data_IF_933677032302
#
_entry.id   IF_933677032302
#
_cell.length_a   1.000
_cell.length_b   1.000
_cell.length_c   1.000
_cell.angle_alpha   90.00
_cell.angle_beta   90.00
_cell.angle_gamma   90.00
#
_symmetry.space_group_name_H-M   'P 1'
#
loop_
_entity.id
_entity.type
_entity.pdbx_description
1 polymer ?
#
# COMPACT_ATOMS: atom_id res chain seq x y z
N UNK A 1 -48.20 -21.92 7.33
CA UNK A 1 -48.20 -20.80 6.57
C UNK A 1 -48.01 -18.95 7.58
N UNK A 2 -46.75 -19.20 7.98
CA UNK A 2 -46.57 -18.30 8.74
C UNK A 2 -46.52 -16.59 7.30
N UNK A 3 -47.86 -15.42 8.15
CA UNK A 3 -47.22 -14.62 7.06
C UNK A 3 -45.67 -13.89 7.42
N UNK A 4 -45.01 -13.73 6.40
CA UNK A 4 -43.52 -12.70 6.41
C UNK A 4 -44.01 -11.66 7.10
N UNK A 5 -43.02 -11.19 7.63
CA UNK A 5 -43.03 -9.65 8.23
C UNK A 5 -42.58 -8.60 6.75
N UNK A 6 -43.59 -7.89 7.32
CA UNK A 6 -43.40 -6.83 6.51
C UNK A 6 -42.78 -6.04 6.62
N UNK A 7 -41.41 -5.82 6.70
CA UNK A 7 -40.29 -4.89 6.54
C UNK A 7 -40.10 -4.20 5.86
N UNK A 8 -41.13 -3.00 6.00
CA UNK A 8 -41.38 -1.60 5.18
C UNK A 8 -39.89 -0.82 5.38
N UNK A 9 -39.80 -0.04 4.22
CA UNK A 9 -38.82 0.88 4.29
C UNK A 9 -38.28 1.80 5.18
N UNK A 10 -37.40 1.67 6.37
CA UNK A 10 -37.13 2.11 6.88
C UNK A 10 -37.08 3.81 6.77
N UNK A 11 -37.30 4.45 8.17
CA UNK A 11 -37.89 6.23 7.41
C UNK A 11 -36.01 6.85 6.84
N UNK A 12 -35.21 5.98 7.40
CA UNK A 12 -33.65 6.59 6.93
C UNK A 12 -34.13 5.69 5.40
N UNK A 13 -33.91 5.05 4.82
CA UNK A 13 -34.00 4.21 3.81
C UNK A 13 -35.04 5.04 2.73
N UNK A 14 -36.04 5.18 3.36
CA UNK A 14 -37.18 6.31 2.38
C UNK A 14 -36.48 7.78 2.16
N UNK A 15 -35.95 8.74 2.93
CA UNK A 15 -35.39 8.96 3.04
C UNK A 15 -33.93 9.26 1.89
N UNK A 16 -33.53 8.52 1.71
CA UNK A 16 -32.20 8.11 0.80
C UNK A 16 -32.83 8.04 -0.63
N UNK A 17 -34.02 7.02 -0.68
CA UNK A 17 -35.16 7.14 -2.30
C UNK A 17 -35.09 8.18 -2.72
N UNK A 18 -35.62 9.04 -1.57
CA UNK A 18 -36.66 10.38 -1.92
C UNK A 18 -35.10 10.72 -2.30
N UNK A 19 -34.14 11.05 -1.80
CA UNK A 19 -32.97 11.65 -2.57
C UNK A 19 -32.00 11.65 -3.72
N UNK A 20 -32.50 10.52 -3.52
CA UNK A 20 -32.35 9.98 -4.99
C UNK A 20 -32.88 10.06 -6.49
N UNK A 21 -34.23 10.81 -6.22
CA UNK A 21 -35.04 10.91 -7.22
C UNK A 21 -36.39 9.96 -7.43
N UNK A 22 -36.30 9.17 -6.41
CA UNK A 22 -37.88 8.62 -6.62
C UNK A 22 -39.01 9.48 -5.32
N UNK A 23 -39.86 9.42 -6.41
CA UNK A 23 -41.28 9.65 -5.97
C UNK A 23 -42.12 9.31 -4.96
N UNK A 24 -42.72 9.78 -3.95
CA UNK A 24 -43.93 8.65 -3.45
C UNK A 24 -44.71 7.89 -3.99
N UNK A 25 -44.58 8.08 -4.82
CA UNK A 25 -45.39 6.87 -5.81
C UNK A 25 -44.67 5.84 -6.24
N UNK A 26 -43.79 5.94 -6.74
CA UNK A 26 -42.59 4.95 -7.20
C UNK A 26 -42.32 3.87 -6.15
N UNK A 27 -42.21 4.65 -4.46
CA UNK A 27 -41.65 4.20 -3.59
C UNK A 27 -42.90 3.02 -3.19
N UNK A 28 -44.08 3.59 -3.24
CA UNK A 28 -45.21 2.62 -3.30
C UNK A 28 -45.23 1.63 -4.39
N UNK A 29 -45.14 1.63 -5.30
CA UNK A 29 -45.02 0.42 -6.56
C UNK A 29 -43.91 -0.64 -6.38
N UNK A 30 -42.70 0.00 -5.54
CA UNK A 30 -41.58 -1.10 -4.85
C UNK A 30 -42.44 -2.01 -3.55
N UNK A 31 -42.42 -0.82 -2.87
CA UNK A 31 -43.78 -1.84 -1.81
C UNK A 31 -44.32 -3.04 -2.44
N UNK A 32 -45.32 -2.93 -3.61
CA UNK A 32 -46.27 -3.54 -4.26
C UNK A 32 -45.37 -4.87 -4.88
N UNK A 33 -44.41 -4.58 -5.54
CA UNK A 33 -43.27 -5.47 -6.02
C UNK A 33 -42.59 -6.45 -5.32
N UNK A 34 -42.94 -6.39 -4.01
CA UNK A 34 -42.05 -7.13 -2.94
C UNK A 34 -40.72 -6.26 -2.42
N UNK A 35 -40.59 -5.33 -2.55
CA UNK A 35 -38.68 -4.70 -2.76
C UNK A 35 -39.05 -3.85 -1.30
N UNK A 36 -38.89 -4.19 -0.13
CA UNK A 36 -39.28 -3.71 0.99
C UNK A 36 -37.84 -3.22 2.35
N UNK A 37 -36.75 -3.76 1.52
CA UNK A 37 -35.88 -3.30 2.46
C UNK A 37 -34.36 -3.63 1.47
N UNK A 38 -33.35 -2.63 1.78
CA UNK A 38 -32.24 -2.95 1.25
C UNK A 38 -31.67 -3.99 0.39
N UNK A 39 -31.97 -5.40 1.32
CA UNK A 39 -31.34 -6.50 0.91
C UNK A 39 -31.94 -6.92 -0.63
N UNK A 40 -33.73 -6.38 -0.86
CA UNK A 40 -34.23 -7.05 -1.59
C UNK A 40 -33.88 -6.49 -3.13
N UNK A 41 -33.25 -5.26 -3.10
CA UNK A 41 -32.31 -5.29 -4.31
C UNK A 41 -30.97 -5.27 -4.74
N UNK A 42 -30.85 -6.51 -3.95
CA UNK A 42 -29.67 -7.56 -4.24
C UNK A 42 -30.19 -8.37 -5.16
N UNK A 43 -31.61 -9.32 -5.32
CA UNK A 43 -32.38 -9.44 -5.99
C UNK A 43 -32.72 -9.22 -6.61
N UNK A 44 -32.77 -8.14 -6.98
CA UNK A 44 -33.22 -7.38 -8.57
C UNK A 44 -31.75 -7.21 -9.37
N UNK A 45 -30.48 -7.10 -8.78
CA UNK A 45 -29.37 -7.32 -9.68
C UNK A 45 -28.84 -6.14 -10.40
N UNK A 46 -29.36 -6.10 -11.27
CA UNK A 46 -29.02 -4.75 -12.07
C UNK A 46 -30.02 -3.40 -12.25
N UNK A 47 -29.63 -2.12 -12.14
CA UNK A 47 -30.36 -0.91 -12.54
C UNK A 47 -31.32 -1.09 -13.64
N UNK A 48 -30.85 -1.73 -15.22
CA UNK A 48 -32.57 -1.97 -15.71
C UNK A 48 -33.21 -2.63 -15.08
N UNK A 49 -33.12 -3.85 -14.61
CA UNK A 49 -34.54 -4.61 -14.07
C UNK A 49 -35.16 -3.44 -12.96
N UNK A 50 -34.32 -3.09 -12.23
CA UNK A 50 -35.04 -2.07 -11.60
C UNK A 50 -35.77 -0.80 -12.14
N UNK A 51 -35.65 -0.19 -13.37
CA UNK A 51 -35.77 0.62 -13.79
C UNK A 51 -36.85 0.13 -14.70
N UNK A 52 -36.97 -1.14 -15.29
CA UNK A 52 -38.45 -1.75 -16.21
C UNK A 52 -39.93 -2.09 -14.80
N UNK A 53 -38.78 -2.60 -13.55
CA UNK A 53 -39.90 -2.86 -12.59
C UNK A 53 -40.81 -1.72 -11.75
N UNK A 54 -39.84 -0.49 -11.49
CA UNK A 54 -40.51 0.65 -11.04
C UNK A 54 -40.97 1.63 -12.24
N UNK A 55 -40.49 1.60 -13.17
CA UNK A 55 -40.78 2.70 -13.87
C UNK A 55 -39.93 3.92 -13.88
N UNK A 56 -38.79 3.38 -13.62
CA UNK A 56 -37.95 4.72 -13.05
C UNK A 56 -36.98 4.58 -14.20
N UNK A 57 -36.40 6.24 -14.73
CA UNK A 57 -35.26 6.59 -15.80
C UNK A 57 -34.00 5.38 -14.92
N UNK A 58 -32.74 5.12 -16.04
CA UNK A 58 -31.72 4.28 -15.89
C UNK A 58 -31.05 4.87 -14.81
N UNK A 59 -31.41 5.59 -15.31
CA UNK A 59 -30.13 6.83 -14.28
C UNK A 59 -30.15 6.57 -12.75
N UNK A 60 -31.78 6.55 -12.52
CA UNK A 60 -32.00 6.89 -10.73
C UNK A 60 -31.97 5.24 -10.57
N UNK A 61 -32.14 4.39 -11.60
CA UNK A 61 -31.74 2.91 -10.77
C UNK A 61 -30.60 2.80 -10.81
N UNK A 62 -29.60 3.23 -11.61
CA UNK A 62 -28.14 3.11 -11.00
C UNK A 62 -27.80 3.62 -9.90
N UNK A 63 -28.41 4.99 -9.22
CA UNK A 63 -28.29 5.91 -8.45
C UNK A 63 -28.63 4.87 -6.94
N UNK A 64 -29.54 4.33 -7.69
CA UNK A 64 -30.02 3.38 -6.05
C UNK A 64 -29.36 2.32 -5.98
N UNK A 65 -29.23 1.58 -6.87
CA UNK A 65 -28.65 0.00 -6.81
C UNK A 65 -27.06 0.41 -6.75
N UNK A 66 -26.29 1.40 -7.18
CA UNK A 66 -25.02 1.71 -6.33
C UNK A 66 -24.92 2.12 -4.59
N UNK A 67 -26.19 2.50 -4.39
CA UNK A 67 -27.09 2.85 -2.37
C UNK A 67 -27.07 1.29 -2.34
N UNK A 68 -27.38 0.63 -2.61
CA UNK A 68 -28.00 -0.35 -2.30
C UNK A 68 -27.04 -1.81 -2.25
N UNK A 69 -26.41 -2.04 -3.15
CA UNK A 69 -25.32 -2.94 -3.23
C UNK A 69 -24.19 -2.82 -3.32
N UNK A 70 -23.45 -1.29 -2.50
CA UNK A 70 -22.31 -0.65 -2.80
C UNK A 70 -21.35 -1.15 -3.84
N UNK A 71 -21.99 -1.47 -5.02
CA UNK A 71 -21.06 -1.53 -6.34
C UNK A 71 -21.28 -0.66 -6.67
N UNK A 72 -20.62 0.50 -7.03
CA UNK A 72 -20.66 1.70 -8.23
C UNK A 72 -21.09 1.07 -9.49
N UNK A 73 -22.04 1.13 -10.01
CA UNK A 73 -22.54 0.53 -11.39
C UNK A 73 -21.45 0.97 -12.42
N UNK A 74 -20.61 0.33 -12.93
CA UNK A 74 -19.55 0.27 -14.17
C UNK A 74 -20.27 0.44 -15.42
N UNK A 75 -20.98 1.17 -16.10
CA UNK A 75 -21.46 1.15 -17.20
C UNK A 75 -21.08 0.47 -18.60
N UNK A 76 -21.64 -0.07 -19.39
CA UNK A 76 -20.72 -0.87 -20.03
C UNK A 76 -20.46 1.01 -21.24
N UNK A 77 -19.80 1.11 -22.44
CA UNK A 77 -18.86 1.89 -23.43
C UNK A 77 -19.78 2.42 -24.47
N UNK A 78 -20.90 3.74 -24.37
CA UNK A 78 -21.35 4.14 -25.50
C UNK A 78 -20.40 4.77 -25.65
N UNK A 79 -19.84 5.07 -26.98
CA UNK A 79 -18.81 5.80 -27.91
C UNK A 79 -19.20 7.33 -27.47
N UNK A 80 -18.20 7.88 -26.83
CA UNK A 80 -17.85 9.44 -27.24
C UNK A 80 -17.07 10.28 -26.64
N UNK A 81 -15.41 10.32 -26.78
CA UNK A 81 -14.63 11.19 -26.02
C UNK A 81 -14.84 12.00 -24.99
N UNK A 82 -13.52 11.17 -23.84
CA UNK A 82 -12.68 11.89 -22.61
C UNK A 82 -13.66 12.61 -21.71
N UNK A 83 -12.75 13.05 -20.95
CA UNK A 83 -11.38 12.41 -20.18
C UNK A 83 -11.41 11.19 -18.88
N UNK A 84 -10.60 10.41 -19.67
CA UNK A 84 -10.37 9.22 -18.59
C UNK A 84 -10.28 8.98 -17.22
N UNK A 85 -11.36 8.57 -16.51
CA UNK A 85 -11.29 7.91 -15.02
C UNK A 85 -9.80 7.73 -14.87
N UNK A 86 -8.85 8.83 -14.14
CA UNK A 86 -7.48 8.15 -13.46
C UNK A 86 -7.48 7.06 -12.75
N UNK A 87 -7.66 5.99 -13.24
CA UNK A 87 -7.10 4.64 -13.17
C UNK A 87 -5.35 5.55 -11.84
N UNK A 88 -5.85 4.91 -11.23
CA UNK A 88 -4.91 5.50 -10.02
C UNK A 88 -3.34 4.57 -10.09
N UNK A 89 -2.87 5.03 -11.30
CA UNK A 89 -1.67 4.00 -11.99
C UNK A 89 -0.37 5.13 -10.89
N UNK A 90 -0.31 4.00 -9.52
CA UNK A 90 0.84 4.47 -8.54
C UNK A 90 1.92 4.16 -9.67
N UNK A 91 2.69 4.96 -10.52
CA UNK A 91 3.28 4.60 -11.10
C UNK A 91 4.77 5.32 -9.86
N UNK A 92 5.34 3.96 -9.41
CA UNK A 92 6.43 4.13 -8.54
C UNK A 92 7.39 3.72 -9.37
N UNK A 93 7.92 5.65 -8.81
CA UNK A 93 9.22 6.25 -9.69
C UNK A 93 10.49 4.71 -9.54
N UNK A 94 11.34 4.28 -10.34
CA UNK A 94 12.24 3.50 -10.01
C UNK A 94 13.24 4.08 -8.47
N UNK A 95 13.45 5.35 -8.70
CA UNK A 95 13.79 5.71 -7.78
C UNK A 95 13.22 6.29 -6.67
N UNK A 96 11.92 5.52 -5.65
CA UNK A 96 11.50 5.54 -4.78
C UNK A 96 12.30 4.71 -3.35
N UNK A 97 12.88 5.84 -2.68
CA UNK A 97 13.05 5.15 -1.76
C UNK A 97 12.45 4.91 -0.54
N UNK A 98 12.30 3.90 0.70
CA UNK A 98 11.74 3.48 1.38
C UNK A 98 12.32 3.20 2.59
N UNK A 99 11.92 3.70 4.02
CA UNK A 99 12.56 3.55 5.24
C UNK A 99 12.79 2.33 5.60
N UNK A 100 13.93 1.73 6.16
CA UNK A 100 14.23 0.85 6.28
C UNK A 100 13.84 0.24 7.33
N UNK A 101 13.11 0.90 8.50
CA UNK A 101 12.58 0.97 9.72
C UNK A 101 11.01 0.75 9.93
N UNK A 102 10.36 1.66 9.05
CA UNK A 102 8.77 1.76 8.76
C UNK A 102 8.18 0.89 7.38
N UNK A 103 9.07 1.14 6.15
CA UNK A 103 8.96 1.14 5.02
C UNK A 103 8.12 2.48 4.55
N UNK A 104 7.87 3.40 5.38
CA UNK A 104 7.26 4.63 4.77
C UNK A 104 7.76 4.92 3.35
N UNK A 105 7.52 5.57 2.13
CA UNK A 105 7.75 5.74 1.19
C UNK A 105 8.45 7.15 1.35
N UNK A 106 9.65 7.49 1.06
CA UNK A 106 10.33 8.90 1.55
C UNK A 106 10.13 9.80 0.09
N UNK A 107 10.15 11.40 0.24
CA UNK A 107 10.29 12.08 -0.56
C UNK A 107 10.93 12.15 -1.69
N UNK A 108 10.39 12.70 -2.76
CA UNK A 108 11.15 12.52 -4.11
C UNK A 108 12.30 13.74 -3.61
N UNK A 109 12.69 14.16 -2.76
CA UNK A 109 13.70 14.89 -2.38
C UNK A 109 14.68 14.91 -1.20
N UNK A 110 14.32 12.91 -0.99
CA UNK A 110 15.19 12.70 -0.42
C UNK A 110 16.22 12.47 -0.53
N UNK A 111 17.48 12.85 0.41
CA UNK A 111 18.58 12.83 0.12
C UNK A 111 19.61 11.66 1.45
N UNK A 112 20.44 10.91 1.31
CA UNK A 112 21.25 9.86 1.83
C UNK A 112 21.67 10.29 3.12
N UNK A 113 20.95 10.14 4.23
CA UNK A 113 20.96 11.17 5.50
C UNK A 113 20.25 11.56 6.20
N UNK A 114 19.23 11.71 5.82
CA UNK A 114 17.78 11.93 6.04
C UNK A 114 16.96 11.25 6.87
N UNK A 115 16.20 11.85 7.63
CA UNK A 115 15.56 11.36 8.41
C UNK A 115 14.07 10.46 8.06
N UNK A 116 13.54 9.83 8.13
CA UNK A 116 12.22 9.06 7.76
C UNK A 116 10.99 10.53 8.65
N UNK A 117 10.39 10.86 7.89
CA UNK A 117 8.93 11.69 7.86
C UNK A 117 8.13 11.18 9.43
N UNK A 118 8.09 9.74 9.03
CA UNK A 118 6.70 9.31 10.17
C UNK A 118 7.73 8.80 11.23
N UNK A 119 8.63 8.06 11.41
CA UNK A 119 9.36 7.23 12.55
C UNK A 119 10.27 8.15 12.73
N UNK A 120 10.93 9.08 12.35
CA UNK A 120 12.21 10.05 12.82
C UNK A 120 13.59 9.55 12.81
N UNK A 121 13.77 7.85 12.22
CA UNK A 121 14.40 7.54 11.98
C UNK A 121 15.37 7.59 10.77
N UNK A 122 16.88 7.55 10.88
CA UNK A 122 17.25 7.73 9.28
C UNK A 122 17.29 6.88 7.91
N UNK A 123 16.32 7.30 7.29
CA UNK A 123 15.25 5.71 6.47
C UNK A 123 16.49 4.92 5.56
N UNK A 124 17.45 5.12 5.23
CA UNK A 124 18.28 4.26 4.73
C UNK A 124 19.68 4.27 5.62
N UNK A 125 20.22 3.31 6.05
CA UNK A 125 21.36 3.11 6.99
C UNK A 125 22.70 3.41 5.99
N UNK A 126 23.54 4.11 6.76
CA UNK A 126 24.55 4.74 6.02
C UNK A 126 25.68 3.76 6.65
N UNK A 127 26.59 2.97 5.91
CA UNK A 127 27.64 2.67 6.42
C UNK A 127 28.54 3.01 6.00
N UNK A 128 29.92 2.61 6.61
CA UNK A 128 30.93 2.86 6.20
C UNK A 128 31.92 2.00 5.80
N UNK A 129 32.80 2.32 4.61
CA UNK A 129 33.71 1.59 3.59
C UNK A 129 34.81 0.72 4.42
N UNK A 130 35.33 -0.21 5.05
CA UNK A 130 36.62 -0.87 5.52
C UNK A 130 37.38 -0.64 4.75
N UNK A 131 37.17 -0.39 3.11
CA UNK A 131 38.16 -0.46 2.34
C UNK A 131 38.50 0.74 1.83
N UNK A 132 37.88 1.42 1.35
CA UNK A 132 37.73 3.12 1.12
C UNK A 132 37.80 4.46 2.41
N UNK A 133 36.84 3.76 3.05
CA UNK A 133 36.13 4.99 4.01
C UNK A 133 35.51 5.68 3.38
N UNK A 134 34.68 5.84 2.34
CA UNK A 134 33.80 6.02 1.51
C UNK A 134 31.89 5.79 2.58
N UNK A 135 31.35 6.53 2.72
CA UNK A 135 30.12 6.36 3.61
C UNK A 135 29.02 6.36 2.55
N UNK A 136 28.10 5.29 2.90
CA UNK A 136 26.74 5.24 1.69
C UNK A 136 26.03 4.10 2.11
N UNK A 137 24.84 4.27 1.57
CA UNK A 137 23.30 3.62 1.47
C UNK A 137 23.63 2.06 1.04
N UNK A 138 23.22 0.93 0.94
CA UNK A 138 23.02 -0.20 0.78
C UNK A 138 24.39 -1.27 1.02
N UNK A 139 24.25 -2.21 0.73
CA UNK A 139 25.01 -3.44 0.70
C UNK A 139 26.55 -3.49 0.22
N UNK A 140 26.19 -2.53 -0.86
CA UNK A 140 28.04 -2.48 -1.71
C UNK A 140 28.47 -1.23 -1.62
N UNK A 141 30.20 -0.86 -1.33
CA UNK A 141 30.26 0.25 -1.39
C UNK A 141 30.66 1.31 -3.09
N UNK A 142 30.02 2.51 -3.57
CA UNK A 142 29.65 2.29 -5.25
C UNK A 142 31.38 3.35 -4.99
N UNK A 143 32.43 3.67 -4.40
CA UNK A 143 33.38 3.67 -4.65
C UNK A 143 34.24 2.87 -5.29
N UNK A 144 34.50 1.73 -4.37
CA UNK A 144 34.98 0.32 -4.06
C UNK A 144 35.00 -0.78 -4.76
N UNK A 145 33.65 -0.86 -4.71
CA UNK A 145 32.78 -2.23 -4.46
C UNK A 145 32.85 -3.04 -3.49
N UNK A 146 33.53 -2.89 -2.74
CA UNK A 146 33.35 -3.74 -1.39
C UNK A 146 32.31 -3.90 -0.86
N UNK A 147 32.05 -5.28 -0.14
CA UNK A 147 30.73 -5.58 0.63
C UNK A 147 30.94 -4.46 1.59
N UNK A 148 29.92 -3.82 2.55
CA UNK A 148 29.74 -3.35 3.92
C UNK A 148 30.14 -4.29 4.66
N UNK A 149 31.17 -4.41 5.41
CA UNK A 149 30.55 -4.84 7.04
C UNK A 149 30.20 -4.19 7.61
N UNK A 150 28.94 -5.34 9.14
CA UNK A 150 28.44 -4.50 9.40
C UNK A 150 28.91 -3.21 10.68
N UNK A 151 28.44 -2.53 11.65
CA UNK A 151 28.63 -1.42 11.92
C UNK A 151 29.36 -2.12 13.22
N UNK A 152 28.95 -3.02 13.54
CA UNK A 152 29.42 -3.15 15.02
C UNK A 152 30.59 -4.39 14.98
N UNK A 153 30.95 -4.45 13.45
CA UNK A 153 32.65 -5.15 13.09
C UNK A 153 33.45 -4.70 12.25
N UNK A 154 33.28 -2.79 12.12
CA UNK A 154 33.77 -2.24 10.96
C UNK A 154 35.26 -2.21 11.62
N UNK A 155 35.74 -1.82 12.62
CA UNK A 155 36.97 -2.25 13.29
C UNK A 155 37.63 -3.66 13.02
N UNK A 156 37.31 -4.57 13.21
CA UNK A 156 37.34 -6.06 12.55
C UNK A 156 38.46 -5.93 10.90
N UNK A 157 37.29 -5.49 10.09
CA UNK A 157 37.27 -5.82 9.19
C UNK A 157 38.78 -4.02 8.41
N UNK A 158 38.58 -3.58 9.04
CA UNK A 158 39.62 -2.69 9.12
C UNK A 158 41.19 -3.26 9.44
N UNK A 159 41.19 -4.05 10.46
CA UNK A 159 42.05 -5.16 11.70
C UNK A 159 42.61 -6.12 10.19
N UNK A 160 41.85 -6.60 9.80
CA UNK A 160 42.03 -7.85 8.56
C UNK A 160 42.31 -6.99 7.17
N UNK A 161 41.94 -5.68 6.24
CA UNK A 161 42.71 -4.87 6.15
C UNK A 161 44.27 -5.13 5.87
N UNK A 162 44.68 -4.36 7.02
CA UNK A 162 45.94 -4.11 7.39
C UNK A 162 47.22 -5.49 7.69
N UNK A 163 46.11 -6.70 7.89
CA UNK A 163 46.80 -7.48 7.75
C UNK A 163 46.86 -8.68 6.38
N UNK A 164 46.45 -7.81 5.20
CA UNK A 164 46.79 -8.12 3.80
C UNK A 164 45.62 -8.86 2.88
N UNK A 165 44.83 -9.39 3.76
CA UNK A 165 43.53 -9.77 3.40
C UNK A 165 42.82 -9.23 2.00
N UNK A 166 42.54 -9.66 0.94
CA UNK A 166 42.36 -9.41 -0.17
C UNK A 166 40.14 -8.40 0.17
N UNK A 167 39.60 -7.46 -0.60
CA UNK A 167 39.02 -6.73 -0.07
C UNK A 167 37.54 -7.64 -0.45
N UNK A 168 37.63 -8.55 -0.98
CA UNK A 168 36.34 -8.89 -1.58
C UNK A 168 36.10 -10.43 -1.00
N UNK A 169 37.67 -10.57 -0.02
CA UNK A 169 37.39 -11.88 1.06
C UNK A 169 36.78 -11.54 2.79
N UNK A 170 37.66 -10.15 2.75
CA UNK A 170 37.14 -9.75 4.30
C UNK A 170 35.56 -10.17 4.73
N UNK A 171 35.10 -9.81 4.40
CA UNK A 171 33.14 -9.72 4.52
C UNK A 171 32.86 -11.14 4.35
N UNK A 172 33.22 -12.05 3.37
CA UNK A 172 33.44 -13.38 3.87
C UNK A 172 34.01 -14.20 4.82
N UNK A 173 34.86 -13.57 5.68
CA UNK A 173 36.04 -14.06 6.48
C UNK A 173 34.95 -13.69 7.70
N UNK A 174 34.97 -12.62 7.88
CA UNK A 174 33.95 -11.98 9.42
C UNK A 174 32.58 -12.80 9.78
N UNK A 175 31.89 -13.17 7.95
CA UNK A 175 30.66 -13.69 8.63
C UNK A 175 30.73 -15.51 8.70
N UNK A 176 32.02 -16.20 8.27
CA UNK A 176 32.64 -17.44 9.12
C UNK A 176 33.32 -17.39 9.99
N UNK A 177 33.69 -16.55 10.55
CA UNK A 177 34.50 -16.38 11.86
C UNK A 177 33.35 -16.87 13.16
N UNK A 178 33.68 -17.56 13.89
CA UNK A 178 33.05 -17.70 15.49
C UNK A 178 33.10 -16.48 15.97
N UNK A 179 32.05 -16.96 17.42
CA UNK A 179 32.65 -15.74 18.22
C UNK A 179 33.42 -15.38 18.87
N UNK A 180 34.05 -16.62 19.01
CA UNK A 180 35.25 -16.65 19.75
C UNK A 180 36.46 -16.41 19.40
N UNK A 181 36.61 -16.53 17.82
CA UNK A 181 37.69 -15.48 17.10
C UNK A 181 37.17 -14.44 16.78
N UNK A 182 36.18 -13.69 16.93
CA UNK A 182 35.89 -12.10 16.53
C UNK A 182 36.62 -11.60 17.82
N UNK A 183 36.19 -12.32 19.02
CA UNK A 183 36.89 -11.81 20.27
C UNK A 183 37.79 -11.60 20.42
N UNK A 184 39.20 -12.68 19.83
CA UNK A 184 40.47 -13.04 19.78
C UNK A 184 41.06 -11.23 19.23
N UNK A 185 40.26 -11.10 17.64
CA UNK A 185 40.52 -9.84 17.29
C UNK A 185 40.38 -8.73 17.82
N UNK A 186 38.97 -8.64 18.50
CA UNK A 186 38.70 -7.55 19.26
C UNK A 186 39.88 -7.04 20.58
N UNK A 187 39.98 -8.37 21.10
CA UNK A 187 41.11 -8.01 22.16
C UNK A 187 42.46 -7.35 21.61
N UNK A 188 43.07 -7.55 20.08
CA UNK A 188 43.85 -6.66 19.37
C UNK A 188 43.55 -5.77 19.48
N UNK A 189 42.15 -5.23 18.48
CA UNK A 189 42.18 -3.92 18.05
C UNK A 189 41.73 -3.25 19.49
N UNK A 190 41.45 -3.74 20.64
CA UNK A 190 41.54 -2.22 22.00
C UNK A 190 42.88 -2.74 22.83
N UNK A 191 44.09 -3.18 21.90
CA UNK A 191 45.32 -2.90 22.90
C UNK A 191 46.15 -2.02 21.60
N UNK A 192 45.30 -1.55 20.51
CA UNK A 192 45.75 -0.67 19.69
C UNK A 192 45.72 0.40 19.88
#
# INVERSE_FOLDING_TARGET
>A
MAPADISSFSALEMNILKTKGLDNEQVKHLEEQGICCKADFETVGDAATLAAVAGISVEVGDAIMSWATGKTAVAAPTSRAAPADLHNIVVQSHDAVYCAHCEEKQPKDYKVGDLCIKCGKQAEPVNTCHWCHSQGPGKFCRGCGAEFAPVAELDLALLLKREGIAKDEISAKLKLMDDSDKQRLWDRVRKT
#
